data_IF_730426886313
#
_entry.id   IF_730426886313
#
_cell.length_a   1.000
_cell.length_b   1.000
_cell.length_c   1.000
_cell.angle_alpha   90.00
_cell.angle_beta   90.00
_cell.angle_gamma   90.00
#
_symmetry.space_group_name_H-M   'P 1'
#
loop_
_entity.id
_entity.type
_entity.pdbx_description
1 polymer ?
#
# COMPACT_ATOMS: atom_id res chain seq x y z
N UNK A 1 -9.31 -34.92 -21.28
CA UNK A 1 -8.52 -34.80 -19.55
C UNK A 1 -9.56 -34.38 -18.21
N UNK A 2 -9.56 -35.58 -17.69
CA UNK A 2 -10.93 -35.56 -16.59
C UNK A 2 -9.71 -34.65 -15.41
N UNK A 3 -11.29 -33.26 -15.10
CA UNK A 3 -11.18 -32.67 -13.96
C UNK A 3 -11.23 -32.94 -12.82
N UNK A 4 -9.90 -33.34 -11.69
CA UNK A 4 -10.20 -34.24 -10.51
C UNK A 4 -10.97 -33.11 -9.62
N UNK A 5 -12.03 -33.58 -9.17
CA UNK A 5 -12.07 -32.82 -8.07
C UNK A 5 -11.35 -31.86 -6.67
N UNK A 6 -10.91 -31.04 -6.75
CA UNK A 6 -9.70 -30.53 -5.66
C UNK A 6 -11.06 -30.99 -4.23
N UNK A 7 -9.98 -30.93 -3.35
CA UNK A 7 -10.29 -31.62 -1.99
C UNK A 7 -11.13 -29.88 -1.31
N UNK A 8 -11.74 -30.41 -0.35
CA UNK A 8 -12.73 -29.22 0.59
C UNK A 8 -10.50 -28.37 1.01
N UNK A 9 -10.11 -29.09 1.69
CA UNK A 9 -8.65 -28.90 2.55
C UNK A 9 -8.10 -27.97 1.50
N UNK A 10 -7.96 -28.37 0.26
CA UNK A 10 -7.39 -27.77 -1.11
C UNK A 10 -7.80 -26.18 -1.45
N UNK A 11 -9.33 -26.39 -1.37
CA UNK A 11 -9.96 -25.11 -2.20
C UNK A 11 -10.02 -24.07 -0.90
N UNK A 12 -10.47 -24.34 0.25
CA UNK A 12 -9.68 -23.68 1.51
C UNK A 12 -8.64 -22.92 1.70
N UNK A 13 -6.82 -23.74 1.34
CA UNK A 13 -6.36 -23.04 0.88
C UNK A 13 -5.93 -22.30 -0.59
N UNK A 14 -6.63 -22.60 -1.38
CA UNK A 14 -6.40 -21.37 -1.93
C UNK A 14 -7.20 -20.30 -2.23
N UNK A 15 -8.40 -20.13 -1.36
CA UNK A 15 -9.35 -19.32 -0.90
C UNK A 15 -8.26 -18.74 0.37
N UNK A 16 -7.59 -19.05 1.19
CA UNK A 16 -6.94 -18.29 2.09
C UNK A 16 -5.95 -17.41 1.67
N UNK A 17 -4.96 -18.27 0.50
CA UNK A 17 -3.78 -17.55 -0.03
C UNK A 17 -4.32 -16.13 -1.10
N UNK A 18 -5.65 -16.48 -1.86
CA UNK A 18 -6.08 -15.61 -2.75
C UNK A 18 -6.08 -14.38 -1.95
N UNK A 19 -7.39 -14.56 -0.69
CA UNK A 19 -7.54 -13.32 0.26
C UNK A 19 -6.25 -12.50 0.89
N UNK A 20 -5.35 -13.32 1.61
CA UNK A 20 -3.85 -12.26 2.10
C UNK A 20 -3.24 -11.95 1.25
N UNK A 21 -2.91 -12.58 -0.14
CA UNK A 21 -2.28 -12.16 -1.36
C UNK A 21 -2.68 -10.72 -1.76
N UNK A 22 -4.14 -10.62 -2.03
CA UNK A 22 -5.23 -9.16 -2.22
C UNK A 22 -5.08 -8.03 -1.24
N UNK A 23 -5.04 -9.06 0.01
CA UNK A 23 -4.69 -8.03 1.48
C UNK A 23 -3.10 -7.41 1.41
N UNK A 24 -2.30 -8.29 0.99
CA UNK A 24 -0.99 -7.97 0.76
C UNK A 24 -0.63 -6.57 -0.45
N UNK A 25 -1.65 -6.91 -1.42
CA UNK A 25 -0.97 -6.52 -2.48
C UNK A 25 -1.65 -4.54 -2.19
N UNK A 26 -2.68 -4.60 -1.64
CA UNK A 26 -3.38 -2.87 -1.02
C UNK A 26 -2.66 -2.78 0.08
N UNK A 27 -1.26 -3.07 -0.01
CA UNK A 27 -1.09 -2.67 1.68
C UNK A 27 0.38 -1.63 0.96
N UNK A 28 -0.16 -0.37 1.82
CA UNK A 28 0.71 0.71 1.49
C UNK A 28 2.34 -0.20 2.33
N UNK A 29 3.23 0.12 1.57
CA UNK A 29 4.57 -0.17 1.79
C UNK A 29 5.51 0.89 1.33
N UNK A 30 6.66 0.79 2.28
CA UNK A 30 7.90 1.80 2.45
C UNK A 30 8.69 1.61 1.14
N UNK A 31 9.00 2.09 -0.13
CA UNK A 31 9.49 1.86 -1.61
C UNK A 31 10.93 1.37 -1.03
N UNK A 32 11.71 1.93 0.63
CA UNK A 32 12.99 1.76 0.39
C UNK A 32 13.34 0.51 1.80
N UNK A 33 12.90 0.39 2.82
CA UNK A 33 12.91 -0.32 3.40
C UNK A 33 11.78 -1.54 3.06
N UNK A 34 10.60 -1.73 2.51
CA UNK A 34 9.26 -3.05 2.55
C UNK A 34 8.62 -2.93 3.49
N UNK A 35 8.90 -2.12 4.57
CA UNK A 35 7.50 -1.62 5.97
C UNK A 35 6.44 -1.66 5.62
N UNK A 36 5.32 -2.20 6.30
CA UNK A 36 3.80 -1.22 5.96
C UNK A 36 4.28 -0.57 7.05
N UNK A 37 3.78 0.59 6.52
CA UNK A 37 3.87 1.63 7.72
C UNK A 37 2.34 1.73 8.99
N UNK A 38 2.54 1.85 9.80
CA UNK A 38 1.10 1.47 11.12
C UNK A 38 0.82 2.76 11.08
N UNK A 39 -0.93 2.49 11.16
CA UNK A 39 -2.15 3.69 11.50
C UNK A 39 -1.33 4.83 12.66
N UNK A 40 -1.84 5.88 12.20
CA UNK A 40 -1.21 6.57 13.39
C UNK A 40 0.65 7.44 12.92
N UNK A 41 1.19 6.77 11.84
CA UNK A 41 2.34 6.85 11.58
C UNK A 41 2.30 8.04 10.11
N UNK A 42 3.53 8.72 9.73
CA UNK A 42 3.10 9.79 8.31
C UNK A 42 4.26 8.72 7.36
N UNK A 43 3.25 8.61 6.20
CA UNK A 43 4.29 8.58 5.07
C UNK A 43 4.32 9.80 3.86
N UNK A 44 5.67 9.60 3.39
CA UNK A 44 5.61 11.26 2.60
C UNK A 44 6.04 10.58 1.10
N UNK A 45 5.15 10.73 0.34
CA UNK A 45 5.15 10.89 -1.06
C UNK A 45 6.11 11.73 -1.76
N UNK A 46 6.89 10.55 -2.56
CA UNK A 46 7.80 11.17 -3.69
C UNK A 46 7.32 11.44 -4.98
N UNK A 47 8.17 11.97 -6.31
CA UNK A 47 7.89 12.10 -7.76
C UNK A 47 8.00 10.25 -8.15
N UNK A 48 6.92 9.76 -8.60
CA UNK A 48 6.48 8.14 -9.59
C UNK A 48 6.09 7.82 -8.25
N UNK A 49 5.08 8.91 -7.60
CA UNK A 49 4.29 7.67 -6.53
C UNK A 49 4.84 6.69 -5.61
N UNK A 50 6.23 7.28 -5.44
CA UNK A 50 7.51 6.91 -4.15
C UNK A 50 6.35 7.07 -2.73
N UNK A 51 5.81 5.98 -1.82
CA UNK A 51 5.48 6.04 -0.87
C UNK A 51 7.03 5.79 0.24
N UNK A 52 7.32 6.77 0.97
CA UNK A 52 8.54 6.70 1.91
C UNK A 52 8.02 6.92 3.43
N UNK A 53 8.53 5.92 4.24
CA UNK A 53 8.35 5.73 5.64
C UNK A 53 8.84 7.56 6.33
N UNK A 54 8.76 8.11 7.63
CA UNK A 54 8.90 8.78 8.47
C UNK A 54 10.83 8.28 8.65
N UNK A 55 11.14 6.87 9.29
CA UNK A 55 12.52 6.15 9.14
C UNK A 55 13.26 7.01 8.08
N UNK A 56 12.90 6.64 6.88
CA UNK A 56 13.42 6.65 5.58
C UNK A 56 13.27 7.95 5.00
N UNK A 57 12.56 8.80 5.35
CA UNK A 57 12.82 10.12 4.68
C UNK A 57 14.27 11.10 5.00
N UNK A 58 15.25 10.71 6.02
CA UNK A 58 16.82 11.42 6.46
C UNK A 58 17.35 11.17 5.22
N UNK A 59 16.95 9.76 4.47
CA UNK A 59 17.73 9.19 4.01
C UNK A 59 17.46 9.10 2.37
N UNK A 60 16.98 10.61 2.25
CA UNK A 60 16.28 10.76 0.70
C UNK A 60 16.42 12.52 0.35
N UNK A 61 16.91 12.65 -0.68
CA UNK A 61 17.27 13.87 -0.97
C UNK A 61 16.11 14.11 -1.84
N UNK A 62 15.93 15.84 -1.89
CA UNK A 62 14.64 16.77 -2.41
C UNK A 62 13.71 16.30 -0.96
N UNK A 63 12.58 17.42 -1.41
CA UNK A 63 11.33 17.49 -0.26
C UNK A 63 10.31 16.65 -1.17
N UNK A 64 9.51 16.20 -0.04
CA UNK A 64 8.11 15.43 -0.21
C UNK A 64 7.20 16.42 -0.97
N UNK A 65 6.54 15.24 -1.69
CA UNK A 65 5.19 16.08 -2.81
C UNK A 65 3.99 16.30 -1.89
N UNK A 66 3.94 15.60 -0.30
CA UNK A 66 2.87 15.57 0.24
C UNK A 66 3.25 14.81 2.09
N UNK A 67 3.13 14.79 3.01
CA UNK A 67 2.97 13.89 3.77
C UNK A 67 1.32 13.75 4.25
N UNK A 68 1.42 11.96 4.18
CA UNK A 68 0.01 11.62 4.44
C UNK A 68 -0.07 10.77 5.84
N UNK A 69 -1.33 11.40 6.64
CA UNK A 69 -1.16 10.29 7.76
C UNK A 69 -1.65 8.80 7.36
N UNK A 70 -1.09 7.75 7.62
CA UNK A 70 -1.15 6.57 7.63
C UNK A 70 -2.98 6.52 8.82
N UNK A 71 -4.04 5.53 7.86
CA UNK A 71 -5.59 5.89 8.60
C UNK A 71 -5.80 4.55 8.62
N UNK A 72 -6.48 4.02 9.41
CA UNK A 72 -7.36 2.63 9.29
C UNK A 72 -7.48 2.03 7.59
N UNK A 73 -7.91 1.05 8.21
CA UNK A 73 -8.11 -0.05 6.77
C UNK A 73 -8.61 0.07 5.36
N UNK A 74 -9.89 0.90 5.27
CA UNK A 74 -10.48 1.44 4.49
C UNK A 74 -10.07 2.20 3.39
N UNK A 75 -9.53 3.55 4.65
CA UNK A 75 -8.95 4.74 3.58
C UNK A 75 -7.90 4.64 2.86
N UNK A 76 -6.92 3.36 3.52
CA UNK A 76 -5.47 2.95 2.54
C UNK A 76 -6.21 2.60 0.86
N UNK A 77 -7.02 2.16 0.48
CA UNK A 77 -7.60 1.72 -0.84
C UNK A 77 -7.72 3.42 -1.61
N UNK A 78 -9.02 4.30 -0.68
CA UNK A 78 -8.70 5.30 -1.66
C UNK A 78 -7.97 6.26 -1.63
N UNK A 79 -6.73 6.39 -0.82
CA UNK A 79 -5.76 7.73 -1.24
C UNK A 79 -4.52 6.64 -2.54
N UNK A 80 -4.52 5.66 -2.85
CA UNK A 80 -4.29 5.08 -4.15
C UNK A 80 -5.26 5.96 -5.22
N UNK A 81 -6.41 6.75 -5.30
CA UNK A 81 -6.90 7.18 -5.92
C UNK A 81 -7.71 7.99 -5.48
N UNK A 82 -6.90 8.58 -5.02
CA UNK A 82 -6.96 10.58 -4.73
C UNK A 82 -6.11 10.75 -5.63
N UNK A 83 -6.43 11.52 -6.81
CA UNK A 83 -5.10 12.18 -8.17
C UNK A 83 -4.61 13.14 -6.66
N UNK A 84 -3.47 14.19 -7.18
CA UNK A 84 -2.81 14.92 -6.23
C UNK A 84 -3.72 15.82 -6.22
N UNK A 85 -4.50 16.49 -5.61
CA UNK A 85 -5.12 18.08 -5.97
C UNK A 85 -4.39 18.84 -6.26
N UNK A 86 -4.54 19.08 -7.33
CA UNK A 86 -4.20 20.49 -8.25
C UNK A 86 -4.65 21.82 -7.46
N UNK A 87 -3.38 22.50 -6.92
CA UNK A 87 -3.05 23.70 -6.47
C UNK A 87 -4.41 24.92 -7.36
N UNK A 88 -5.33 25.26 -7.29
CA UNK A 88 -6.55 26.30 -8.14
C UNK A 88 -5.30 27.57 -8.09
N UNK A 89 -4.17 27.33 -8.00
CA UNK A 89 -3.69 28.60 -7.56
C UNK A 89 -2.07 29.04 -8.53
N UNK A 90 -1.83 28.24 -9.52
CA UNK A 90 -0.46 28.66 -10.88
C UNK A 90 -1.59 29.09 -12.06
#
# INVERSE_FOLDING_TARGET
MRRQPISEADLERQLLRRSVHSLHAERLNCHRCGRTPLVGEVVYRYPRERTICALCVPYRRGRPLASIPVRHGEEIRAQRLTPPVADPAA
#
